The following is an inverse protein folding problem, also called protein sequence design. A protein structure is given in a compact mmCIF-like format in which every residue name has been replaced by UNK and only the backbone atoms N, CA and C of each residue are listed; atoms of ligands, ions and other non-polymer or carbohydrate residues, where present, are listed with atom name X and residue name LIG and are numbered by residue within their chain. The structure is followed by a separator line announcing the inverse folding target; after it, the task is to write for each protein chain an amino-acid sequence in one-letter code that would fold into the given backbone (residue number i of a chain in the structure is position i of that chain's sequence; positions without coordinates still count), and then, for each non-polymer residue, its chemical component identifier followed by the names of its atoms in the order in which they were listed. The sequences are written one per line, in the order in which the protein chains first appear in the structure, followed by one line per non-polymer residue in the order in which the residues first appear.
data_IF_929290855470
#
_entry.id   IF_929290855470
#
_cell.length_a   1.000
_cell.length_b   1.000
_cell.length_c   1.000
_cell.angle_alpha   90.00
_cell.angle_beta   90.00
_cell.angle_gamma   90.00
#
_symmetry.space_group_name_H-M   'P 1'
#
loop_
_entity.id
_entity.type
_entity.pdbx_description
1 polymer ?
#
# COMPACT_ATOMS: atom_id res chain seq x y z
N UNK A 1 34.42 -0.14 3.56
CA UNK A 1 33.88 -1.55 4.49
C UNK A 1 32.60 -1.02 5.38
N UNK A 2 31.75 -0.35 4.65
CA UNK A 2 30.54 0.34 5.30
C UNK A 2 29.32 -0.48 4.81
N UNK A 3 28.50 -1.47 5.03
CA UNK A 3 27.00 -1.59 4.63
C UNK A 3 26.50 -0.96 4.89
N UNK A 4 25.77 -0.41 3.94
CA UNK A 4 24.41 0.95 3.57
C UNK A 4 23.20 0.08 3.27
N UNK A 5 22.22 0.79 4.10
CA UNK A 5 20.89 -0.03 3.71
C UNK A 5 19.98 0.86 3.23
N UNK A 6 19.60 0.65 1.66
CA UNK A 6 18.46 1.84 1.39
C UNK A 6 17.03 1.56 1.28
N UNK A 7 16.10 1.40 0.79
CA UNK A 7 14.90 1.03 0.33
C UNK A 7 13.90 2.67 -0.57
N UNK A 8 13.70 1.54 -1.60
CA UNK A 8 12.67 2.17 -3.00
C UNK A 8 11.31 1.73 -2.88
N UNK A 9 10.74 2.31 -3.34
CA UNK A 9 9.51 1.82 -3.30
C UNK A 9 8.41 2.27 -4.54
N UNK A 10 7.54 1.70 -4.62
CA UNK A 10 7.41 1.08 -5.95
C UNK A 10 5.45 1.11 -5.75
N UNK A 11 4.69 1.40 -6.78
CA UNK A 11 3.10 0.96 -6.62
C UNK A 11 2.65 1.34 -8.17
N UNK A 12 1.39 0.35 -8.15
CA UNK A 12 0.64 -0.11 -9.30
C UNK A 12 -0.70 0.47 -8.38
N UNK A 13 -1.79 1.40 -9.20
CA UNK A 13 -3.40 1.21 -8.65
C UNK A 13 -3.80 0.20 -9.73
N UNK A 14 -5.00 -0.58 -9.10
CA UNK A 14 -5.63 -1.50 -9.84
C UNK A 14 -6.99 -1.36 -9.23
N UNK A 15 -7.47 -2.16 -10.75
CA UNK A 15 -8.78 -2.53 -10.55
C UNK A 15 -10.19 -1.20 -10.33
N UNK A 16 -11.63 -1.75 -10.29
CA UNK A 16 -12.49 -0.66 -9.80
C UNK A 16 -12.56 0.41 -8.21
N UNK A 17 -11.78 -0.36 -7.16
CA UNK A 17 -11.68 0.40 -6.33
C UNK A 17 -9.93 0.85 -5.98
N UNK A 18 -9.20 1.03 -6.67
CA UNK A 18 -8.50 1.67 -6.59
C UNK A 18 -7.42 1.21 -5.60
N UNK A 19 -7.43 -0.29 -5.46
CA UNK A 19 -6.38 -1.36 -5.06
C UNK A 19 -5.16 -1.08 -5.20
N UNK A 20 -4.11 -0.45 -3.80
CA UNK A 20 -2.10 0.28 -4.46
C UNK A 20 -1.58 -0.99 -4.14
N UNK A 21 -1.68 -1.73 -5.12
CA UNK A 21 0.03 -2.54 -4.76
C UNK A 21 1.26 -1.98 -4.63
N UNK A 22 1.86 -2.41 -3.32
CA UNK A 22 2.77 -1.48 -3.14
C UNK A 22 4.05 -2.87 -3.10
N UNK A 23 5.93 -2.01 -3.52
CA UNK A 23 6.31 -3.03 -3.09
C UNK A 23 7.16 -1.89 -2.83
N UNK A 24 7.90 -2.87 -1.61
CA UNK A 24 9.09 -2.19 -1.04
C UNK A 24 10.46 -2.60 -1.24
N UNK A 25 11.27 -2.19 -1.89
CA UNK A 25 12.60 -2.65 -1.92
C UNK A 25 13.44 -2.66 -0.76
N UNK A 26 14.47 -3.84 0.07
CA UNK A 26 15.62 -3.44 0.20
C UNK A 26 16.66 -3.27 0.05
N UNK A 27 17.61 -2.90 -0.19
CA UNK A 27 18.77 -2.61 -0.94
C UNK A 27 20.12 -2.62 0.02
N UNK A 28 20.88 -3.50 0.13
CA UNK A 28 22.36 -3.09 0.75
C UNK A 28 23.33 -3.25 -0.10
N UNK A 29 24.08 -2.08 0.45
CA UNK A 29 25.43 -2.11 -0.12
C UNK A 29 26.91 -1.99 0.68
N UNK A 30 27.73 -2.11 -0.17
CA UNK A 30 28.91 -2.33 0.86
C UNK A 30 29.62 -1.17 -0.43
N UNK A 31 30.62 -0.05 0.82
CA UNK A 31 30.94 1.05 -0.11
C UNK A 31 30.37 1.36 -1.45
N UNK A 32 29.06 1.73 -1.35
CA UNK A 32 28.22 1.98 -2.59
C UNK A 32 27.34 1.19 -4.08
N UNK A 33 28.53 -0.28 -4.03
CA UNK A 33 27.56 -1.35 -4.80
C UNK A 33 26.64 -1.85 -4.13
N UNK A 34 26.03 -2.20 -4.38
CA UNK A 34 24.59 -2.94 -4.68
C UNK A 34 24.83 -4.45 -4.64
N UNK A 35 25.32 -5.07 -2.86
CA UNK A 35 25.33 -6.60 -3.24
C UNK A 35 24.18 -7.47 -2.67
N UNK A 36 22.96 -7.02 -2.42
CA UNK A 36 21.80 -7.51 -2.28
C UNK A 36 20.59 -6.93 -2.35
N UNK A 37 19.64 -7.20 -3.09
CA UNK A 37 18.13 -6.77 -2.99
C UNK A 37 16.89 -7.99 -2.50
N UNK A 38 16.07 -7.38 -1.61
CA UNK A 38 15.12 -7.92 -1.38
C UNK A 38 13.75 -6.95 -1.27
N UNK A 39 12.64 -7.80 -1.61
CA UNK A 39 11.28 -7.27 -1.92
C UNK A 39 10.55 -7.99 -0.94
N UNK A 40 9.22 -6.84 0.01
CA UNK A 40 8.45 -6.86 0.33
C UNK A 40 7.27 -6.19 -0.63
N UNK A 41 6.06 -6.77 -0.88
CA UNK A 41 4.64 -6.80 -1.17
C UNK A 41 3.48 -6.77 -0.51
N UNK A 42 2.74 -5.14 -0.68
CA UNK A 42 1.63 -5.72 0.20
C UNK A 42 0.29 -5.25 -1.10
N UNK A 43 -1.06 -5.10 -0.44
CA UNK A 43 -2.13 -4.59 -0.93
C UNK A 43 -2.72 -3.87 -0.24
N UNK A 44 -2.77 -2.20 -0.47
CA UNK A 44 -3.80 -1.53 0.71
C UNK A 44 -5.00 -1.38 -0.68
N UNK A 45 -6.21 -1.39 0.88
CA UNK A 45 -7.63 -1.02 0.38
C UNK A 45 -7.49 0.31 0.62
N UNK A 46 -8.85 0.84 -0.01
CA UNK A 46 -9.32 2.48 0.71
C UNK A 46 -9.66 2.22 2.17
N UNK A 47 -10.18 1.07 2.51
CA UNK A 47 -11.30 1.25 3.65
C UNK A 47 -11.03 -0.05 4.59
N UNK A 48 -11.12 -0.33 5.80
CA UNK A 48 -10.91 -1.23 7.16
C UNK A 48 -12.15 -1.09 7.49
N UNK A 49 -12.73 -2.54 7.86
CA UNK A 49 -13.81 -2.64 8.56
C UNK A 49 -13.37 -3.40 9.99
N UNK A 50 -14.07 -2.96 11.23
CA UNK A 50 -13.91 -3.06 12.73
C UNK A 50 -14.89 -3.61 13.20
N UNK A 51 -15.13 -4.69 13.07
CA UNK A 51 -16.77 -4.63 13.41
C UNK A 51 -17.78 -4.38 12.03
N UNK A 52 -18.67 -3.31 12.65
CA UNK A 52 -20.08 -3.27 11.75
C UNK A 52 -19.30 -1.94 11.19
N UNK A 53 -18.09 -1.56 12.00
CA UNK A 53 -17.56 0.24 11.45
C UNK A 53 -16.40 0.38 10.28
N UNK A 54 -16.93 0.88 9.11
CA UNK A 54 -15.50 1.27 8.36
C UNK A 54 -15.04 2.22 8.51
N UNK A 55 -13.66 2.30 8.23
CA UNK A 55 -12.93 3.15 8.74
C UNK A 55 -11.65 3.38 7.60
N UNK A 56 -11.24 4.44 7.30
CA UNK A 56 -10.06 4.92 6.17
C UNK A 56 -8.88 3.80 6.45
N UNK A 57 -8.74 2.98 5.69
CA UNK A 57 -6.75 2.38 5.54
C UNK A 57 -5.53 3.46 6.30
N UNK A 58 -5.48 2.92 7.47
CA UNK A 58 -4.21 3.50 8.12
C UNK A 58 -3.17 3.59 7.15
N UNK A 59 -2.40 4.55 6.53
CA UNK A 59 -1.21 4.39 5.55
C UNK A 59 -0.04 5.41 6.20
N UNK A 60 -0.45 5.89 7.75
CA UNK A 60 0.19 6.61 8.18
C UNK A 60 2.06 5.84 8.68
N UNK A 61 2.07 4.73 8.16
CA UNK A 61 3.26 3.72 7.98
C UNK A 61 3.75 3.56 6.96
N UNK A 62 3.16 3.74 5.57
CA UNK A 62 3.33 3.94 4.38
C UNK A 62 4.96 5.32 3.90
N UNK A 63 5.39 4.69 3.03
CA UNK A 63 6.80 6.01 2.40
C UNK A 63 5.58 6.74 2.02
N UNK A 64 6.36 8.48 2.16
CA UNK A 64 5.29 9.63 1.75
C UNK A 64 5.03 9.44 0.21
N UNK A 65 5.23 8.96 -0.65
CA UNK A 65 4.99 8.96 -1.94
C UNK A 65 4.04 8.07 -2.14
N UNK A 66 4.07 6.81 -1.46
CA UNK A 66 2.47 6.18 -1.46
C UNK A 66 1.67 6.48 -1.03
N UNK A 67 1.76 7.08 0.37
CA UNK A 67 0.60 8.07 0.87
C UNK A 67 -0.10 8.87 0.29
N UNK A 68 0.67 9.79 -0.77
CA UNK A 68 0.49 10.54 -1.79
C UNK A 68 -0.52 10.28 -2.85
N UNK A 69 0.27 8.61 -3.20
CA UNK A 69 -1.05 8.14 -4.72
C UNK A 69 -2.01 7.61 -3.73
N UNK A 70 -2.01 6.85 -2.28
CA UNK A 70 -3.40 6.46 -1.97
C UNK A 70 -4.42 7.67 -1.69
N UNK A 71 -3.77 8.97 -0.91
CA UNK A 71 -5.05 10.05 -0.76
C UNK A 71 -5.68 10.65 -2.36
N UNK A 72 -4.31 10.51 -3.30
CA UNK A 72 -4.88 10.53 -4.79
C UNK A 72 -5.96 9.63 -5.45
N UNK A 73 -5.90 8.58 -5.06
CA UNK A 73 -6.80 7.57 -5.74
C UNK A 73 -7.77 7.31 -5.13
N UNK A 74 -8.21 7.46 -3.63
CA UNK A 74 -9.26 6.79 -2.82
C UNK A 74 -10.05 8.16 -2.45
N UNK A 75 -10.74 8.38 -3.62
CA UNK A 75 -11.82 9.23 -3.46
C UNK A 75 -12.89 8.86 -2.52
N UNK A 76 -14.31 10.00 -2.21
CA UNK A 76 -14.95 9.39 -1.22
C UNK A 76 -15.84 8.44 -2.29
N UNK A 77 -16.22 8.76 -3.54
CA UNK A 77 -16.99 7.27 -4.13
C UNK A 77 -16.34 6.37 -4.64
N UNK A 78 -14.88 6.23 -4.26
CA UNK A 78 -13.74 5.03 -4.40
C UNK A 78 -14.18 4.02 -3.00
N UNK A 79 -14.30 5.05 -1.69
CA UNK A 79 -13.88 4.27 -0.70
C UNK A 79 -15.52 3.98 -0.21
N UNK A 80 -16.60 4.43 -1.15
CA UNK A 80 -17.90 4.04 -0.92
C UNK A 80 -18.38 2.93 -1.45
N UNK A 81 -18.16 2.85 -2.96
CA UNK A 81 -18.09 1.41 -3.81
C UNK A 81 -17.29 0.54 -2.81
N UNK A 82 -16.29 0.43 -2.61
CA UNK A 82 -15.38 -0.57 -1.88
C UNK A 82 -16.34 -1.09 -0.79
N UNK A 83 -16.55 -0.04 -0.15
CA UNK A 83 -17.66 -0.66 1.26
C UNK A 83 -18.86 -1.26 1.05
N UNK A 84 -19.48 -0.90 -0.31
CA UNK A 84 -21.10 -1.91 -0.61
C UNK A 84 -20.00 -3.13 -1.20
N UNK A 85 -18.98 -2.85 -2.02
CA UNK A 85 -18.76 -4.00 -2.48
C UNK A 85 -18.35 -5.55 -0.86
N UNK A 86 -17.07 -5.05 -0.13
CA UNK A 86 -16.67 -6.05 0.57
C UNK A 86 -17.84 -6.13 0.87
N UNK A 87 -19.23 -5.61 1.72
CA UNK A 87 -20.19 -6.14 2.39
C UNK A 87 -20.85 -7.12 1.70
N UNK A 88 -20.94 -7.13 0.62
CA UNK A 88 -21.83 -7.94 -0.05
C UNK A 88 -21.11 -9.38 -0.64
N UNK A 89 -19.46 -9.00 -0.04
CA UNK A 89 -18.69 -10.71 0.10
C UNK A 89 -18.70 -11.12 1.37
N UNK A 90 -19.28 -10.57 2.03
CA UNK A 90 -19.44 -10.84 3.52
C UNK A 90 -20.97 -11.44 4.10
N UNK A 91 -21.73 -12.07 3.13
CA UNK A 91 -22.58 -12.83 3.10
C UNK A 91 -22.79 -14.22 2.82
N UNK A 92 -22.15 -14.99 3.52
CA UNK A 92 -21.89 -16.42 3.78
C UNK A 92 -22.67 -16.76 4.86
#
# INVERSE_FOLDING_TARGET
MALTKEYEYDCEVRGPYKAVQVRKSTIIKDDDVEISRSYHRHVLHPRTKSGDTWGDTDISGEDAAIQAVCNAVWTNSIKSAYETFADSQEIT
#
